data_IF_649632079576
#
_entry.id   IF_649632079576
#
_cell.length_a   1.000
_cell.length_b   1.000
_cell.length_c   1.000
_cell.angle_alpha   90.00
_cell.angle_beta   90.00
_cell.angle_gamma   90.00
#
_symmetry.space_group_name_H-M   'P 1'
#
loop_
_entity.id
_entity.type
_entity.pdbx_description
1 polymer ?
#
# COMPACT_ATOMS: atom_id res chain seq x y z
N UNK A 1 29.45 31.55 68.13
CA UNK A 1 28.11 31.44 68.08
C UNK A 1 27.60 30.04 67.76
N UNK A 2 27.73 29.09 67.97
CA UNK A 2 26.99 27.62 67.84
C UNK A 2 26.94 27.66 66.32
N UNK A 3 27.44 26.39 65.57
CA UNK A 3 26.81 25.53 65.45
C UNK A 3 27.78 24.37 64.88
N UNK A 4 28.02 23.23 64.78
CA UNK A 4 27.35 21.60 64.63
C UNK A 4 27.47 21.17 63.03
N UNK A 5 27.89 20.01 63.22
CA UNK A 5 28.36 18.66 61.88
C UNK A 5 27.10 17.95 62.25
N UNK A 6 26.45 18.00 60.95
CA UNK A 6 25.81 16.76 60.79
C UNK A 6 25.89 15.86 59.35
N UNK A 7 26.46 15.36 59.36
CA UNK A 7 26.22 13.99 58.09
C UNK A 7 24.55 13.94 57.32
N UNK A 8 24.40 13.97 56.38
CA UNK A 8 22.99 13.46 55.66
C UNK A 8 23.64 12.64 54.73
N UNK A 9 22.84 11.25 54.84
CA UNK A 9 22.80 10.57 53.71
C UNK A 9 22.38 10.44 51.99
N UNK A 10 23.01 10.56 50.88
CA UNK A 10 22.00 9.80 49.70
C UNK A 10 21.63 8.64 49.64
N UNK A 11 20.77 8.18 50.08
CA UNK A 11 19.59 7.22 49.89
C UNK A 11 19.67 7.08 48.16
N UNK A 12 20.39 5.74 47.81
CA UNK A 12 19.98 5.54 46.23
C UNK A 12 18.83 4.57 46.44
N UNK A 13 17.58 5.51 45.53
CA UNK A 13 16.54 5.33 45.01
C UNK A 13 16.77 3.98 43.58
N UNK A 14 16.72 2.67 43.80
CA UNK A 14 16.65 1.96 43.34
C UNK A 14 14.56 1.44 42.96
N UNK A 15 14.74 1.98 41.34
CA UNK A 15 13.72 1.97 40.91
C UNK A 15 13.18 0.48 40.37
N UNK A 16 12.54 -0.51 41.20
CA UNK A 16 12.20 -1.79 41.29
C UNK A 16 10.93 -1.66 39.97
N UNK A 17 10.88 -1.94 38.49
CA UNK A 17 10.11 -1.70 37.83
C UNK A 17 9.11 -2.69 38.27
N UNK A 18 8.04 -2.27 38.40
CA UNK A 18 6.72 -3.98 39.03
C UNK A 18 6.14 -4.33 37.22
N UNK A 19 6.77 -5.31 37.57
CA UNK A 19 5.35 -5.89 35.83
C UNK A 19 4.41 -6.11 36.78
N UNK A 20 3.34 -5.42 35.86
CA UNK A 20 2.12 -5.64 36.21
C UNK A 20 1.73 -6.75 35.24
N UNK A 21 1.33 -7.88 35.85
CA UNK A 21 0.69 -9.00 35.62
C UNK A 21 -0.65 -8.09 35.83
N UNK A 22 -1.35 -9.02 34.28
CA UNK A 22 -2.18 -8.35 33.88
C UNK A 22 -2.84 -9.77 34.74
N UNK A 23 -4.03 -9.75 35.89
CA UNK A 23 -4.95 -10.65 36.51
C UNK A 23 -6.09 -11.57 35.23
N UNK A 24 -6.29 -12.52 35.38
CA UNK A 24 -7.33 -13.07 35.05
C UNK A 24 -8.85 -12.57 35.63
N UNK A 25 -9.15 -11.35 34.91
CA UNK A 25 -10.25 -11.23 35.38
C UNK A 25 -11.71 -12.41 35.06
N UNK A 26 -11.81 -13.77 35.56
CA UNK A 26 -12.78 -15.07 35.53
C UNK A 26 -13.70 -14.66 36.83
N UNK A 27 -14.76 -14.18 35.38
CA UNK A 27 -16.37 -14.35 35.67
C UNK A 27 -17.16 -14.11 37.05
N UNK A 28 -17.91 -12.90 36.95
CA UNK A 28 -19.51 -12.47 37.38
C UNK A 28 -20.11 -11.32 36.78
N UNK A 29 -20.87 -11.84 35.87
CA UNK A 29 -22.08 -10.82 35.79
C UNK A 29 -22.33 -11.47 34.83
N UNK A 30 -24.07 -12.50 34.99
CA UNK A 30 -25.15 -12.71 33.71
C UNK A 30 -25.54 -12.03 32.92
N UNK A 31 -24.97 -11.69 32.39
CA UNK A 31 -25.91 -11.07 31.07
C UNK A 31 -25.79 -11.99 29.98
N UNK A 32 -27.58 -12.78 30.03
CA UNK A 32 -27.10 -13.69 28.62
C UNK A 32 -27.51 -13.30 27.49
N UNK A 33 -25.98 -12.80 26.39
CA UNK A 33 -26.17 -12.31 25.16
C UNK A 33 -26.82 -13.42 24.05
N UNK A 34 -27.92 -13.39 23.70
CA UNK A 34 -28.37 -14.48 22.49
C UNK A 34 -27.56 -13.62 21.29
N UNK A 35 -25.96 -14.56 20.96
CA UNK A 35 -24.94 -13.98 19.95
C UNK A 35 -23.82 -14.45 20.42
N UNK A 36 -23.55 -16.47 20.76
CA UNK A 36 -22.54 -16.77 21.08
C UNK A 36 -21.30 -16.17 20.77
N UNK A 37 -20.32 -16.50 21.11
CA UNK A 37 -18.89 -15.14 20.46
C UNK A 37 -18.37 -15.37 19.70
N UNK A 38 -18.24 -14.05 18.92
CA UNK A 38 -18.03 -14.35 17.40
C UNK A 38 -16.51 -15.30 16.89
N UNK A 39 -16.48 -15.91 15.96
CA UNK A 39 -16.19 -17.10 15.26
C UNK A 39 -14.31 -16.78 15.59
N UNK A 40 -14.26 -15.15 15.31
CA UNK A 40 -13.28 -14.52 15.31
C UNK A 40 -12.37 -14.41 16.41
N UNK A 41 -12.99 -14.88 18.14
CA UNK A 41 -12.23 -14.72 19.23
C UNK A 41 -11.94 -16.59 19.72
N UNK A 42 -13.24 -17.36 19.31
CA UNK A 42 -12.88 -18.75 19.39
C UNK A 42 -11.61 -19.14 18.95
N UNK A 43 -11.23 -18.53 17.79
CA UNK A 43 -9.95 -18.89 17.37
C UNK A 43 -8.23 -18.95 17.62
N UNK A 44 -8.35 -17.84 18.63
CA UNK A 44 -7.16 -17.40 19.10
C UNK A 44 -6.54 -18.34 20.01
N UNK A 45 -5.73 -19.34 19.34
CA UNK A 45 -4.95 -20.08 20.20
C UNK A 45 -5.13 -22.13 19.52
N UNK A 46 -5.67 -21.99 18.37
CA UNK A 46 -5.66 -23.35 17.63
C UNK A 46 -4.41 -23.31 16.70
N UNK A 47 -3.35 -24.31 17.15
CA UNK A 47 -2.15 -24.52 16.42
C UNK A 47 -2.34 -25.07 14.86
N UNK A 48 -3.56 -25.35 14.78
CA UNK A 48 -3.61 -26.03 13.51
C UNK A 48 -4.54 -24.92 12.48
N UNK A 49 -4.59 -23.90 13.03
CA UNK A 49 -5.06 -22.60 11.92
C UNK A 49 -4.34 -21.75 12.06
N UNK A 50 -3.22 -22.01 11.53
CA UNK A 50 -2.33 -20.83 10.98
C UNK A 50 -3.00 -19.87 10.12
N UNK A 51 -2.89 -18.66 10.14
CA UNK A 51 -3.97 -17.63 9.95
C UNK A 51 -4.54 -17.69 8.57
N UNK A 52 -5.85 -18.08 8.69
CA UNK A 52 -7.27 -18.32 7.61
C UNK A 52 -6.40 -17.56 6.86
N UNK A 53 -6.57 -18.14 5.94
CA UNK A 53 -5.81 -17.74 3.92
C UNK A 53 -7.18 -18.15 3.44
N UNK A 54 -8.25 -17.65 3.30
CA UNK A 54 -9.30 -17.28 2.85
C UNK A 54 -8.88 -17.27 1.19
N UNK A 55 -8.94 -17.55 0.46
CA UNK A 55 -9.16 -17.41 -1.51
C UNK A 55 -8.74 -15.86 -1.29
N UNK A 56 -7.14 -15.60 -1.54
CA UNK A 56 -7.23 -14.44 -1.71
C UNK A 56 -6.09 -13.94 -0.91
N UNK A 57 -6.01 -14.45 0.21
CA UNK A 57 -5.63 -13.46 1.33
C UNK A 57 -4.03 -14.34 1.84
N UNK A 58 -3.38 -13.37 0.70
CA UNK A 58 -1.95 -14.17 0.90
C UNK A 58 -1.05 -13.21 1.57
N UNK A 59 -0.66 -13.39 2.55
CA UNK A 59 0.41 -12.83 3.75
C UNK A 59 0.83 -11.43 3.37
N UNK A 60 1.67 -11.87 2.34
CA UNK A 60 3.03 -11.17 1.83
C UNK A 60 2.36 -10.17 0.63
N UNK A 61 1.12 -10.30 0.26
CA UNK A 61 0.71 -9.29 -0.52
C UNK A 61 -0.77 -8.69 0.35
N UNK A 62 -1.22 -8.98 1.31
CA UNK A 62 -1.86 -8.15 2.64
C UNK A 62 -0.51 -7.14 2.81
N UNK A 63 0.09 -7.52 3.34
CA UNK A 63 1.59 -6.76 3.91
C UNK A 63 2.33 -5.80 2.77
N UNK A 64 2.01 -5.40 1.53
CA UNK A 64 2.55 -4.98 0.50
C UNK A 64 1.00 -3.81 0.15
N UNK A 65 -0.17 -4.37 0.22
CA UNK A 65 -1.47 -3.09 0.39
C UNK A 65 -1.13 -2.96 1.53
N UNK A 66 -0.60 -3.26 2.82
CA UNK A 66 -0.61 -1.79 4.41
C UNK A 66 0.49 -1.38 3.46
N UNK A 67 1.67 -1.26 3.06
CA UNK A 67 2.54 -0.48 2.63
C UNK A 67 1.80 0.38 1.74
N UNK A 68 0.96 0.31 0.53
CA UNK A 68 0.22 1.07 -0.52
C UNK A 68 -0.74 1.60 0.63
N UNK A 69 -0.91 1.78 1.85
CA UNK A 69 -1.83 2.44 2.32
C UNK A 69 -3.53 2.05 2.77
N UNK A 70 -3.50 0.53 2.42
CA UNK A 70 -4.79 -0.05 2.13
C UNK A 70 -4.53 -1.41 2.95
N UNK A 71 -5.71 -0.79 3.64
CA UNK A 71 -5.54 -2.77 4.67
C UNK A 71 -6.98 -3.57 4.29
N UNK A 72 -6.86 -4.43 3.91
CA UNK A 72 -8.12 -5.65 3.72
C UNK A 72 -8.52 -5.88 5.11
N UNK A 73 -9.88 -5.32 5.53
CA UNK A 73 -10.45 -5.90 6.92
C UNK A 73 -11.20 -6.90 6.99
N UNK A 74 -11.96 -6.91 5.54
CA UNK A 74 -13.25 -7.53 5.95
C UNK A 74 -13.19 -8.96 5.38
N UNK A 75 -13.04 -9.08 3.99
CA UNK A 75 -12.70 -10.32 3.20
C UNK A 75 -11.54 -10.97 2.67
N UNK A 76 -10.76 -10.22 1.17
CA UNK A 76 -10.24 -10.92 0.21
C UNK A 76 -10.04 -9.86 -0.58
N UNK A 77 -8.53 -10.09 -0.58
CA UNK A 77 -7.75 -9.64 -1.43
C UNK A 77 -7.04 -9.90 -2.84
N UNK A 78 -7.43 -9.97 -3.77
CA UNK A 78 -7.42 -10.80 -5.08
C UNK A 78 -5.89 -10.06 -5.95
N UNK A 79 -5.14 -10.88 -5.71
CA UNK A 79 -3.86 -10.69 -6.29
C UNK A 79 -4.23 -10.89 -7.74
N UNK A 80 -3.99 -10.15 -9.21
CA UNK A 80 -4.36 -10.74 -10.13
C UNK A 80 -3.13 -10.49 -11.31
N UNK A 81 -2.55 -11.57 -11.68
CA UNK A 81 -1.51 -11.35 -12.78
C UNK A 81 -1.46 -12.03 -13.89
N UNK A 82 -2.35 -13.10 -13.69
CA UNK A 82 -2.42 -13.63 -14.71
C UNK A 82 -4.35 -13.87 -15.22
N UNK A 83 -4.63 -14.04 -16.26
CA UNK A 83 -6.23 -14.17 -16.83
C UNK A 83 -6.54 -15.56 -15.82
N UNK A 84 -6.05 -16.36 -14.93
CA UNK A 84 -6.20 -17.61 -14.68
C UNK A 84 -6.88 -17.23 -13.01
N UNK A 85 -6.07 -15.96 -12.73
CA UNK A 85 -6.56 -15.75 -11.50
C UNK A 85 -7.32 -14.51 -11.66
N UNK A 86 -8.01 -14.30 -12.42
CA UNK A 86 -9.53 -13.81 -12.70
C UNK A 86 -10.50 -14.74 -12.25
N UNK A 87 -10.40 -16.15 -12.70
CA UNK A 87 -11.22 -17.18 -12.46
C UNK A 87 -11.07 -17.47 -11.27
N UNK A 88 -10.35 -17.42 -10.13
CA UNK A 88 -10.26 -17.86 -8.98
C UNK A 88 -10.76 -16.88 -7.76
N UNK A 89 -10.55 -15.73 -8.56
CA UNK A 89 -11.84 -14.20 -8.04
C UNK A 89 -12.81 -14.04 -8.66
N UNK A 90 -13.56 -15.19 -9.32
CA UNK A 90 -15.04 -15.09 -9.88
C UNK A 90 -15.13 -14.38 -10.89
N UNK A 91 -14.12 -13.60 -11.56
CA UNK A 91 -14.33 -12.77 -12.58
C UNK A 91 -14.70 -13.20 -13.67
N UNK A 92 -14.62 -12.39 -14.64
CA UNK A 92 -14.91 -12.60 -16.48
C UNK A 92 -13.42 -12.75 -16.57
N UNK A 93 -13.17 -13.34 -17.68
CA UNK A 93 -11.80 -12.89 -18.39
C UNK A 93 -12.52 -12.20 -19.65
N UNK A 94 -11.43 -11.33 -19.72
CA UNK A 94 -11.83 -10.46 -21.33
C UNK A 94 -11.77 -11.00 -22.48
N UNK A 95 -12.86 -10.87 -23.50
CA UNK A 95 -12.26 -11.52 -24.71
C UNK A 95 -11.37 -10.93 -25.55
N UNK A 96 -10.72 -9.85 -25.29
CA UNK A 96 -9.77 -9.04 -26.02
C UNK A 96 -8.48 -8.68 -25.02
N UNK A 97 -7.40 -9.09 -25.90
CA UNK A 97 -6.18 -8.54 -24.92
C UNK A 97 -4.85 -8.63 -25.76
N UNK A 98 -4.15 -7.63 -26.21
CA UNK A 98 -4.38 -6.24 -25.21
C UNK A 98 -5.66 -5.63 -26.18
N UNK A 99 -6.41 -4.89 -24.39
CA UNK A 99 -6.87 -3.66 -24.51
C UNK A 99 -6.81 -2.36 -25.01
N UNK A 100 -6.98 -2.23 -26.18
CA UNK A 100 -6.56 -0.80 -27.05
C UNK A 100 -7.85 0.28 -26.20
N UNK A 101 -7.75 1.25 -25.58
CA UNK A 101 -8.20 2.16 -24.96
C UNK A 101 -7.64 3.39 -25.25
N UNK A 102 -8.40 4.73 -25.78
CA UNK A 102 -7.61 6.00 -26.14
C UNK A 102 -7.77 6.47 -24.26
N UNK A 103 -6.90 7.03 -23.77
CA UNK A 103 -6.33 7.31 -22.92
C UNK A 103 -7.53 8.71 -22.80
N UNK A 104 -8.05 9.49 -21.81
CA UNK A 104 -8.15 10.66 -21.42
C UNK A 104 -7.81 11.62 -20.06
N UNK A 105 -7.46 12.55 -20.43
CA UNK A 105 -6.25 13.61 -19.67
C UNK A 105 -6.73 13.59 -18.32
N UNK A 106 -5.91 13.37 -17.31
CA UNK A 106 -6.31 13.39 -15.88
C UNK A 106 -5.01 14.53 -15.55
N UNK A 107 -5.56 15.46 -14.56
CA UNK A 107 -4.65 16.23 -13.96
C UNK A 107 -3.90 15.91 -13.04
N UNK A 108 -2.43 16.72 -12.53
CA UNK A 108 -1.41 16.69 -11.56
C UNK A 108 -1.86 17.52 -10.64
N UNK A 109 -1.30 16.64 -9.72
CA UNK A 109 -0.84 17.42 -8.30
C UNK A 109 -0.32 18.25 -8.16
N UNK A 110 -0.51 19.45 -7.60
CA UNK A 110 0.22 20.82 -7.58
C UNK A 110 0.10 22.03 -8.89
N UNK A 111 -0.48 21.11 -9.66
CA UNK A 111 -0.94 22.24 -10.94
C UNK A 111 -2.12 23.03 -10.68
N UNK A 112 -2.29 23.77 -11.37
CA UNK A 112 -3.53 24.99 -11.34
C UNK A 112 -5.08 24.20 -11.06
N UNK A 113 -4.63 22.93 -12.06
CA UNK A 113 -6.21 22.30 -11.92
C UNK A 113 -6.46 21.56 -10.71
N UNK A 114 -5.53 20.99 -9.80
CA UNK A 114 -5.75 20.15 -8.69
C UNK A 114 -4.83 20.61 -7.58
N UNK A 115 -4.83 20.97 -6.62
CA UNK A 115 -4.24 20.99 -5.35
C UNK A 115 -3.91 20.09 -4.77
N UNK A 116 -2.40 19.79 -4.59
CA UNK A 116 -2.27 18.91 -3.15
C UNK A 116 -2.83 18.34 -2.01
N UNK A 117 -3.20 19.49 -1.56
CA UNK A 117 -4.64 19.33 -0.45
C UNK A 117 -5.84 17.95 -0.76
N UNK A 118 -6.36 19.25 -1.76
CA UNK A 118 -7.82 18.21 -2.51
C UNK A 118 -7.08 16.46 -3.06
N UNK A 119 -5.84 16.69 -3.80
CA UNK A 119 -5.66 15.09 -3.77
C UNK A 119 -5.32 14.38 -2.74
N UNK A 120 -4.55 15.17 -1.50
CA UNK A 120 -4.30 13.74 -0.65
C UNK A 120 -5.55 13.77 0.17
N UNK A 121 -6.34 14.47 0.18
CA UNK A 121 -7.76 14.45 0.87
C UNK A 121 -8.08 13.03 0.21
N UNK A 122 -8.66 12.88 -1.39
CA UNK A 122 -9.09 12.58 -2.20
C UNK A 122 -8.58 10.82 -1.70
N UNK A 123 -7.26 10.91 -1.86
CA UNK A 123 -6.60 9.71 -1.98
C UNK A 123 -6.38 9.12 -0.95
N UNK A 124 -6.41 9.46 0.56
CA UNK A 124 -6.51 8.97 1.84
C UNK A 124 -8.31 8.74 2.11
N UNK A 125 -9.19 9.46 1.65
CA UNK A 125 -10.68 8.53 1.28
C UNK A 125 -10.44 7.70 0.56
N UNK A 126 -9.39 7.51 -0.62
CA UNK A 126 -9.87 6.24 -1.37
C UNK A 126 -9.58 5.06 -0.59
N UNK A 127 -7.94 5.71 -0.27
CA UNK A 127 -7.57 4.38 0.47
C UNK A 127 -8.23 3.66 1.89
N UNK A 128 -8.88 4.56 2.61
CA UNK A 128 -10.24 3.99 3.39
C UNK A 128 -11.36 3.13 3.21
N UNK A 129 -11.46 3.95 2.13
CA UNK A 129 -13.16 2.83 1.84
C UNK A 129 -12.47 1.83 1.03
N UNK A 130 -11.43 1.84 0.51
CA UNK A 130 -11.09 0.65 0.10
C UNK A 130 -11.04 -0.53 0.60
N UNK A 131 -9.59 0.19 2.09
CA UNK A 131 -9.87 -0.58 2.98
C UNK A 131 -11.38 -1.43 3.57
N UNK A 132 -12.27 -0.75 3.58
CA UNK A 132 -13.53 -0.95 3.97
C UNK A 132 -14.56 -2.20 3.65
N UNK A 133 -14.33 -1.62 1.83
CA UNK A 133 -14.52 -2.75 1.03
C UNK A 133 -15.06 -4.30 0.75
N UNK A 134 -15.78 -4.99 0.66
CA UNK A 134 -15.82 -6.39 1.13
C UNK A 134 -15.03 -7.13 0.29
N UNK A 135 -14.26 -6.76 -1.03
CA UNK A 135 -13.55 -7.38 -1.95
C UNK A 135 -12.52 -6.54 -2.66
N UNK A 136 -11.53 -6.79 -2.66
CA UNK A 136 -10.24 -5.83 -3.01
C UNK A 136 -9.82 -6.70 -4.34
N UNK A 137 -9.37 -6.01 -5.57
CA UNK A 137 -8.95 -6.89 -6.98
C UNK A 137 -7.80 -6.13 -7.11
N UNK A 138 -6.72 -6.46 -7.07
CA UNK A 138 -5.21 -5.98 -7.55
C UNK A 138 -4.44 -6.45 -8.65
N UNK A 139 -5.02 -6.01 -10.03
CA UNK A 139 -4.61 -6.62 -11.29
C UNK A 139 -2.96 -5.84 -11.08
N UNK A 140 -1.84 -6.36 -11.09
CA UNK A 140 -0.85 -6.07 -11.45
C UNK A 140 -0.21 -6.61 -13.05
N UNK A 141 0.59 -5.40 -12.88
CA UNK A 141 1.47 -6.05 -14.47
C UNK A 141 2.50 -4.51 -14.81
N UNK A 142 3.00 -4.60 -15.95
CA UNK A 142 3.87 -3.56 -16.52
C UNK A 142 2.60 -2.40 -17.72
N UNK A 143 3.45 -1.71 -18.03
CA UNK A 143 2.75 -0.14 -18.43
C UNK A 143 3.07 -0.87 -20.13
N UNK A 144 2.11 -0.81 -21.16
CA UNK A 144 2.50 -1.07 -22.10
C UNK A 144 3.58 -0.73 -22.89
N UNK A 145 4.44 -1.81 -23.40
CA UNK A 145 5.84 -1.47 -23.95
C UNK A 145 7.30 -1.20 -22.98
N UNK A 146 6.81 -1.22 -21.96
CA UNK A 146 7.55 -0.51 -20.75
C UNK A 146 7.90 -2.06 -19.77
N UNK A 147 8.72 -1.76 -18.94
CA UNK A 147 9.29 -2.13 -18.29
C UNK A 147 8.87 -1.97 -16.47
N UNK A 148 7.68 -0.75 -16.31
CA UNK A 148 7.62 0.36 -15.59
C UNK A 148 6.42 -0.65 -14.85
N UNK A 149 6.39 -1.17 -13.02
CA UNK A 149 5.69 -2.12 -12.35
C UNK A 149 4.41 -0.88 -12.15
N UNK A 150 3.34 -1.37 -12.13
CA UNK A 150 1.60 -0.78 -11.83
C UNK A 150 1.07 -2.13 -11.33
N UNK A 151 0.70 -1.54 -10.01
CA UNK A 151 0.15 -1.86 -8.87
C UNK A 151 -1.58 -1.61 -9.64
N UNK A 152 -2.87 -2.02 -9.21
CA UNK A 152 -3.96 -0.95 -9.18
C UNK A 152 -5.16 -1.83 -7.84
N UNK A 153 -5.03 -1.34 -7.21
CA UNK A 153 -6.05 -1.36 -5.76
C UNK A 153 -7.53 -1.07 -6.61
N UNK A 154 -8.41 -1.88 -6.45
CA UNK A 154 -9.97 -1.54 -7.13
C UNK A 154 -10.80 -2.27 -6.57
N UNK A 155 -12.15 -1.91 -5.81
CA UNK A 155 -13.02 -2.72 -4.92
C UNK A 155 -14.35 -3.48 -6.41
N UNK A 156 -13.56 -2.92 -7.68
CA UNK A 156 -14.66 -2.80 -8.69
C UNK A 156 -14.20 -4.15 -9.73
N UNK A 157 -15.38 -5.21 -10.07
CA UNK A 157 -15.00 -6.32 -10.12
C UNK A 157 -15.35 -6.15 -12.07
N UNK A 158 -15.62 -5.07 -12.32
CA UNK A 158 -15.76 -4.72 -14.13
C UNK A 158 -14.39 -4.29 -14.24
N UNK A 159 -13.86 -3.22 -13.87
CA UNK A 159 -12.98 -2.85 -14.06
C UNK A 159 -11.36 -3.90 -13.96
N UNK A 160 -11.35 -4.42 -12.88
CA UNK A 160 -10.12 -5.32 -12.38
C UNK A 160 -9.74 -5.83 -13.95
N UNK A 161 -10.63 -6.59 -14.52
CA UNK A 161 -10.02 -7.64 -15.85
C UNK A 161 -10.02 -7.05 -17.14
N UNK A 162 -10.59 -5.52 -17.13
CA UNK A 162 -10.06 -4.65 -18.28
C UNK A 162 -8.65 -4.17 -18.20
N UNK A 163 -8.54 -3.66 -16.97
CA UNK A 163 -7.12 -3.05 -16.31
C UNK A 163 -6.15 -4.55 -16.69
N UNK A 164 -6.25 -5.84 -16.09
CA UNK A 164 -5.63 -6.48 -16.43
C UNK A 164 -5.22 -6.49 -18.28
N UNK A 165 -6.37 -6.52 -18.68
CA UNK A 165 -6.27 -6.61 -20.47
C UNK A 165 -5.45 -5.88 -21.02
N UNK A 166 -5.06 -4.67 -20.84
CA UNK A 166 -4.60 -3.26 -20.67
C UNK A 166 -2.89 -3.76 -20.35
N UNK A 167 -3.08 -4.05 -19.10
CA UNK A 167 -1.53 -4.06 -18.89
C UNK A 167 -0.63 -5.01 -19.74
N UNK A 168 0.92 -5.17 -19.61
CA UNK A 168 2.03 -6.42 -19.81
C UNK A 168 2.01 -6.90 -19.15
N UNK A 169 2.05 -8.26 -18.88
CA UNK A 169 2.50 -9.53 -18.23
C UNK A 169 3.56 -8.64 -17.60
N UNK A 170 3.63 -9.52 -15.92
CA UNK A 170 4.69 -8.78 -15.11
C UNK A 170 4.79 -10.52 -14.46
N UNK A 171 5.67 -11.73 -14.54
CA UNK A 171 5.86 -12.80 -14.30
C UNK A 171 6.37 -12.66 -12.97
N UNK A 172 6.03 -12.31 -11.92
CA UNK A 172 6.39 -12.38 -10.53
C UNK A 172 6.26 -13.16 -10.00
N UNK A 173 7.04 -14.47 -9.68
CA UNK A 173 6.10 -15.71 -8.21
C UNK A 173 5.88 -14.52 -6.74
N UNK A 174 6.55 -13.57 -6.46
CA UNK A 174 6.35 -13.03 -4.83
C UNK A 174 6.04 -11.69 -5.40
N UNK A 175 4.77 -11.03 -4.62
CA UNK A 175 4.54 -9.75 -4.77
C UNK A 175 5.34 -8.69 -4.18
N UNK A 176 5.45 -7.90 -5.37
CA UNK A 176 6.65 -6.83 -5.15
C UNK A 176 6.28 -5.78 -3.99
N UNK A 177 7.52 -5.48 -3.11
CA UNK A 177 7.08 -4.72 -1.70
C UNK A 177 6.42 -3.21 -2.12
N UNK A 178 7.05 -2.33 -3.10
CA UNK A 178 6.36 -1.27 -3.54
C UNK A 178 6.86 -1.56 -4.92
N UNK A 179 5.53 -0.63 -5.91
CA UNK A 179 5.44 -0.80 -7.52
C UNK A 179 5.87 1.04 -7.68
N UNK A 180 6.28 0.88 -9.06
CA UNK A 180 6.78 2.51 -9.00
C UNK A 180 5.25 3.01 -9.89
N UNK A 181 3.96 2.82 -9.68
CA UNK A 181 2.44 3.20 -9.58
C UNK A 181 1.86 2.11 -9.12
N UNK A 182 1.37 3.12 -8.42
CA UNK A 182 0.20 2.43 -7.61
C UNK A 182 -1.06 3.69 -7.93
N UNK A 183 -2.28 2.24 -8.18
CA UNK A 183 -3.41 3.39 -8.63
C UNK A 183 -4.79 2.73 -8.31
N UNK A 184 -5.07 3.68 -7.09
CA UNK A 184 -6.66 3.30 -5.96
C UNK A 184 -7.92 3.80 -6.91
N UNK A 185 -8.58 2.74 -7.66
CA UNK A 185 -9.65 2.73 -8.39
C UNK A 185 -10.91 2.38 -7.10
N UNK A 186 -12.31 3.37 -7.12
CA UNK A 186 -12.89 2.89 -6.28
C UNK A 186 -14.25 3.29 -6.83
N UNK A 187 -14.89 2.29 -7.53
CA UNK A 187 -16.84 2.56 -7.34
C UNK A 187 -17.50 2.62 -6.49
N UNK A 188 -18.67 3.22 -6.87
CA UNK A 188 -19.49 3.36 -6.38
C UNK A 188 -19.42 4.49 -4.72
N UNK A 189 -17.95 5.57 -5.37
CA UNK A 189 -18.33 6.99 -4.70
C UNK A 189 -19.33 7.70 -4.93
N UNK A 190 -19.51 8.46 -4.10
CA UNK A 190 -20.83 9.95 -4.60
C UNK A 190 -19.92 11.24 -5.86
N UNK A 191 -19.03 11.08 -5.44
CA UNK A 191 -17.54 12.15 -6.21
C UNK A 191 -16.93 11.61 -7.40
N UNK A 192 -17.06 12.07 -8.62
CA UNK A 192 -16.09 11.98 -9.68
C UNK A 192 -14.93 12.52 -9.21
N UNK A 193 -13.63 11.69 -9.13
CA UNK A 193 -12.22 12.08 -8.86
C UNK A 193 -11.27 11.46 -9.65
N UNK A 194 -10.67 12.43 -10.44
CA UNK A 194 -9.31 11.58 -11.51
C UNK A 194 -7.95 12.62 -11.00
N UNK A 195 -7.01 12.05 -10.75
CA UNK A 195 -6.10 12.55 -10.54
C UNK A 195 -4.87 11.93 -10.24
N UNK A 196 -3.56 12.32 -10.51
CA UNK A 196 -2.13 11.78 -10.15
C UNK A 196 -1.12 12.48 -9.40
N UNK A 197 -0.35 12.20 -9.09
CA UNK A 197 0.88 13.06 -7.82
C UNK A 197 1.93 11.91 -8.18
N UNK A 198 3.20 12.60 -7.75
CA UNK A 198 4.39 11.95 -8.03
C UNK A 198 5.04 12.08 -6.58
N UNK A 199 5.47 11.64 -6.03
CA UNK A 199 6.27 11.44 -4.35
C UNK A 199 7.67 11.11 -4.64
N UNK A 200 8.63 11.44 -3.88
CA UNK A 200 9.62 11.19 -4.04
C UNK A 200 10.11 10.27 -2.45
N UNK A 201 10.69 8.77 -2.83
CA UNK A 201 10.18 8.70 -1.39
C UNK A 201 11.79 7.81 -1.09
N UNK A 202 12.55 7.86 0.23
CA UNK A 202 13.30 6.81 0.26
C UNK A 202 13.28 5.31 0.24
N UNK A 203 14.01 4.66 -0.58
CA UNK A 203 14.41 3.14 -0.63
C UNK A 203 15.48 2.33 0.32
N UNK A 204 15.46 1.77 1.11
CA UNK A 204 16.26 1.25 1.83
C UNK A 204 16.84 0.88 0.55
N UNK A 205 18.50 0.74 0.37
CA UNK A 205 19.00 0.39 -0.27
C UNK A 205 20.04 -0.82 0.90
N UNK A 206 19.88 -2.99 -0.04
CA UNK A 206 20.69 -3.32 0.91
C UNK A 206 21.94 -3.27 0.31
N UNK A 207 22.83 -3.28 1.73
CA UNK A 207 24.46 -3.17 1.48
C UNK A 207 24.68 -4.12 0.81
N UNK A 208 26.37 -3.59 -0.17
CA UNK A 208 26.63 -4.85 -0.87
C UNK A 208 26.87 -6.29 0.05
N UNK A 209 27.02 -7.29 -0.71
CA UNK A 209 27.41 -8.25 -0.58
C UNK A 209 28.19 -8.31 0.54
N UNK A 210 28.16 -8.63 1.50
CA UNK A 210 29.32 -8.74 2.80
C UNK A 210 29.42 -7.88 3.86
N UNK A 211 28.16 -6.76 3.57
CA UNK A 211 28.48 -5.48 4.52
C UNK A 211 26.73 -5.85 5.21
N UNK A 212 26.31 -5.86 6.56
CA UNK A 212 25.64 -5.96 7.37
C UNK A 212 24.98 -4.66 7.70
N UNK A 213 23.86 -4.34 7.77
CA UNK A 213 23.11 -3.20 7.99
C UNK A 213 24.21 -2.97 9.90
N UNK A 214 24.29 -3.89 10.22
CA UNK A 214 24.90 -3.77 11.98
C UNK A 214 26.36 -3.31 11.70
N UNK A 215 26.97 -3.56 10.56
CA UNK A 215 28.40 -2.95 10.16
C UNK A 215 28.49 -1.58 10.13
N UNK A 216 27.07 -1.35 9.42
CA UNK A 216 27.27 0.26 8.51
C UNK A 216 26.83 1.19 10.06
N UNK A 217 25.89 0.70 10.92
CA UNK A 217 25.09 1.68 11.94
C UNK A 217 24.10 2.38 11.39
N UNK A 218 24.27 2.21 10.08
CA UNK A 218 22.91 2.93 9.38
C UNK A 218 22.42 1.93 8.06
N UNK A 219 20.97 2.54 8.17
CA UNK A 219 20.79 1.67 6.36
C UNK A 219 20.75 2.54 5.35
N UNK A 220 21.75 2.17 3.99
CA UNK A 220 22.08 3.25 3.14
C UNK A 220 20.54 3.25 2.68
N UNK A 221 19.79 4.54 2.10
CA UNK A 221 18.48 4.98 1.32
C UNK A 221 19.10 5.66 0.08
N UNK A 222 18.38 5.12 -1.09
CA UNK A 222 18.43 5.89 -2.15
C UNK A 222 16.80 6.40 -2.49
N UNK A 223 16.69 7.90 -2.72
CA UNK A 223 16.07 8.04 -3.45
C UNK A 223 15.29 7.88 -5.00
N UNK A 224 14.08 7.27 -4.77
CA UNK A 224 13.43 6.87 -5.78
C UNK A 224 11.96 7.20 -5.96
N UNK A 225 11.97 7.99 -7.46
CA UNK A 225 9.93 8.71 -7.56
C UNK A 225 9.19 7.38 -7.40
N UNK A 226 8.30 7.90 -6.67
CA UNK A 226 6.99 7.05 -7.03
C UNK A 226 5.44 7.78 -7.67
N UNK A 227 4.51 7.23 -8.34
CA UNK A 227 3.51 7.91 -8.83
C UNK A 227 2.70 7.07 -8.01
N UNK A 228 1.26 8.19 -7.27
CA UNK A 228 -0.15 7.67 -6.93
C UNK A 228 -1.04 8.43 -7.97
N UNK A 229 -2.16 7.02 -8.67
CA UNK A 229 -3.09 7.20 -9.36
C UNK A 229 -4.55 7.46 -8.79
N UNK A 230 -5.44 8.25 -8.68
CA UNK A 230 -6.54 8.04 -7.75
C UNK A 230 -7.42 8.14 -9.02
N UNK A 231 -8.42 7.39 -9.12
CA UNK A 231 -10.00 7.28 -9.79
C UNK A 231 -11.12 7.29 -8.88
N UNK A 232 -11.74 7.76 -8.45
CA UNK A 232 -13.07 7.23 -7.47
C UNK A 232 -14.21 7.95 -8.57
N UNK A 233 -15.54 7.36 -8.46
CA UNK A 233 -17.09 7.76 -8.86
C UNK A 233 -17.93 7.05 -8.53
N UNK A 234 -19.15 6.49 -9.17
CA UNK A 234 -19.94 5.95 -9.35
C UNK A 234 -19.59 5.00 -10.28
N UNK A 235 -18.80 5.16 -11.33
CA UNK A 235 -18.66 3.89 -12.28
C UNK A 235 -17.04 4.13 -12.68
N UNK A 236 -16.19 4.00 -12.25
CA UNK A 236 -14.63 4.57 -12.94
C UNK A 236 -14.58 3.83 -13.88
N UNK A 237 -14.04 5.30 -14.96
CA UNK A 237 -13.65 4.98 -16.63
C UNK A 237 -12.37 4.21 -16.66
N UNK A 238 -12.44 3.41 -17.44
CA UNK A 238 -10.95 2.59 -18.02
C UNK A 238 -9.93 3.70 -18.46
N UNK A 239 -10.66 4.64 -19.54
CA UNK A 239 -9.77 5.54 -19.94
C UNK A 239 -9.10 6.55 -19.56
N UNK A 240 -9.79 7.04 -17.87
CA UNK A 240 -8.72 7.38 -16.74
C UNK A 240 -7.72 6.95 -16.07
N UNK A 241 -8.19 5.69 -15.93
CA UNK A 241 -7.02 5.19 -15.14
C UNK A 241 -5.93 4.96 -16.25
N UNK A 242 -6.21 4.26 -17.62
CA UNK A 242 -5.31 3.77 -18.69
C UNK A 242 -4.44 5.64 -19.07
N UNK A 243 -4.68 6.71 -18.80
CA UNK A 243 -4.17 7.92 -19.01
C UNK A 243 -3.43 7.88 -17.49
N UNK A 244 -4.06 8.04 -16.53
CA UNK A 244 -3.00 8.09 -15.38
C UNK A 244 -1.78 7.49 -15.28
N UNK A 245 -2.13 6.60 -15.60
CA UNK A 245 -0.72 5.36 -16.29
C UNK A 245 0.34 5.89 -16.73
N UNK A 246 -0.61 6.29 -17.90
CA UNK A 246 0.25 6.50 -18.94
C UNK A 246 1.05 7.70 -18.79
N UNK A 247 0.68 8.69 -18.14
CA UNK A 247 1.19 9.94 -18.07
C UNK A 247 2.43 10.01 -16.37
N UNK A 248 1.86 9.40 -15.86
CA UNK A 248 2.36 8.85 -14.59
C UNK A 248 4.23 8.50 -14.66
N UNK A 249 4.03 7.35 -15.82
CA UNK A 249 5.23 6.42 -16.45
C UNK A 249 5.81 7.96 -17.26
N UNK A 250 5.38 8.53 -18.14
CA UNK A 250 5.76 9.66 -18.80
C UNK A 250 6.57 10.85 -17.66
N UNK A 251 6.04 11.26 -16.40
CA UNK A 251 6.42 12.27 -15.24
C UNK A 251 7.49 11.06 -14.99
N UNK A 252 7.75 10.06 -14.10
CA UNK A 252 8.61 9.42 -13.81
C UNK A 252 9.75 9.31 -14.56
N UNK A 253 9.55 8.96 -15.84
CA UNK A 253 10.55 8.99 -16.96
C UNK A 253 11.68 10.27 -16.75
N UNK A 254 11.09 11.32 -16.96
CA UNK A 254 11.04 12.66 -16.86
C UNK A 254 12.18 12.58 -15.88
N UNK A 255 11.36 12.49 -14.60
CA UNK A 255 12.49 13.02 -13.26
C UNK A 255 13.75 11.99 -13.06
N UNK A 256 13.38 10.90 -13.82
CA UNK A 256 14.88 9.94 -13.84
C UNK A 256 15.96 10.91 -14.52
N UNK A 257 15.42 11.60 -15.56
CA UNK A 257 16.37 11.87 -16.74
C UNK A 257 16.64 13.11 -15.76
N UNK A 258 15.86 14.10 -15.31
CA UNK A 258 16.81 15.34 -14.43
C UNK A 258 17.39 14.92 -13.34
N UNK A 259 17.24 13.84 -12.68
CA UNK A 259 18.16 13.13 -11.52
C UNK A 259 19.61 12.69 -12.18
N UNK A 260 19.86 12.14 -13.56
CA UNK A 260 20.86 11.81 -13.65
C UNK A 260 21.72 12.74 -14.73
N UNK A 261 21.13 14.30 -14.84
CA UNK A 261 21.76 15.22 -15.30
C UNK A 261 22.00 16.08 -13.84
N UNK A 262 21.29 16.12 -13.25
CA UNK A 262 21.88 16.71 -11.79
C UNK A 262 22.78 16.35 -10.73
N UNK A 263 23.05 14.74 -10.96
CA UNK A 263 24.15 14.01 -10.53
C UNK A 263 25.41 13.89 -11.34
N UNK A 264 25.18 14.31 -12.55
CA UNK A 264 26.34 14.69 -13.55
C UNK A 264 27.09 16.03 -13.73
N UNK A 265 26.22 16.74 -12.94
CA UNK A 265 26.44 17.93 -12.93
C UNK A 265 27.36 18.93 -11.82
N UNK A 266 26.80 17.74 -10.52
CA UNK A 266 27.50 18.03 -8.90
C UNK A 266 28.66 17.39 -9.17
N UNK A 267 28.99 16.00 -9.80
CA UNK A 267 30.09 15.25 -10.25
C UNK A 267 31.16 16.72 -10.90
N UNK A 268 30.49 17.02 -11.66
CA UNK A 268 31.45 17.94 -12.66
C UNK A 268 31.77 19.20 -11.96
N UNK A 269 31.83 19.35 -10.79
CA UNK A 269 32.18 20.58 -10.27
C UNK A 269 32.87 20.36 -8.90
N UNK A 270 33.47 18.89 -8.76
CA UNK A 270 34.63 18.35 -7.93
C UNK A 270 35.55 18.90 -9.10
#
# INVERSE_FOLDING_TARGET
>A
MLSRVAASCSERVVRTTLVRSFSAVAAASGAQWEGGIPDSIKRVGQTSAFPDEYPGMVYEFNWALNRDGVTPLKRSAFRINKPLDLKVAGLTVPKTMPLKVKAKAIPEAGTDALSFEAFDQACQEARDLLSLSDSLYCPEGHVPGTTTGVRIISNSSTVAPQVLAYLDRCPKKSPPQSMPITCFVLEGHATEFSGYSIEEIEVPVNPEEGVSVFDLGYQPKEAKSVATVVVAGKAPEVAKIVAGIEASQKALAQDEIERAKSAEDASKTE
#
